data_IF_577124759420
#
_entry.id   IF_577124759420
#
_cell.length_a   1.000
_cell.length_b   1.000
_cell.length_c   1.000
_cell.angle_alpha   90.00
_cell.angle_beta   90.00
_cell.angle_gamma   90.00
#
_symmetry.space_group_name_H-M   'P 1'
#
loop_
_entity.id
_entity.type
_entity.pdbx_description
1 polymer ?
#
# COMPACT_ATOMS: atom_id res chain seq x y z
N UNK A 1 9.78 1.21 18.10
CA UNK A 1 9.73 0.86 16.78
C UNK A 1 8.77 1.65 16.00
N UNK A 2 9.48 1.79 14.21
CA UNK A 2 8.40 2.71 14.14
C UNK A 2 7.35 2.02 13.20
N UNK A 3 5.81 2.72 12.95
CA UNK A 3 4.65 1.74 12.68
C UNK A 3 4.40 2.02 11.10
N UNK A 4 4.55 0.83 10.80
CA UNK A 4 4.23 0.81 9.32
C UNK A 4 2.47 0.80 9.28
N UNK A 5 2.52 1.98 8.00
CA UNK A 5 1.60 1.75 7.36
C UNK A 5 1.18 1.01 5.81
N UNK A 6 0.04 -0.10 5.99
CA UNK A 6 -0.12 -1.21 5.46
C UNK A 6 -1.20 -0.86 4.16
N UNK A 7 -0.80 -0.56 3.00
CA UNK A 7 -2.03 -0.19 2.12
C UNK A 7 -2.08 -1.59 1.06
N UNK A 8 -2.92 -2.64 1.87
CA UNK A 8 -3.57 -3.81 0.82
C UNK A 8 -4.55 -3.80 0.15
N UNK A 9 -5.06 -4.84 -0.08
CA UNK A 9 -6.27 -5.35 -0.88
C UNK A 9 -6.25 -5.60 -2.06
N UNK A 10 -4.90 -5.21 -2.92
CA UNK A 10 -4.72 -5.36 -4.40
C UNK A 10 -4.05 -6.34 -4.97
N UNK A 11 -3.54 -7.73 -4.30
CA UNK A 11 -5.11 -8.79 -3.80
C UNK A 11 -5.14 -8.22 -2.36
N UNK A 12 -6.04 -8.72 -1.57
CA UNK A 12 -6.30 -9.34 0.08
C UNK A 12 -5.04 -10.22 0.43
N UNK A 13 -4.91 -11.37 -0.59
CA UNK A 13 -4.21 -12.57 -1.00
C UNK A 13 -2.53 -12.26 -0.53
N UNK A 14 -2.41 -11.51 -0.74
CA UNK A 14 -0.80 -10.79 -1.08
C UNK A 14 -0.71 -10.10 0.37
N UNK A 15 -1.51 -9.21 0.80
CA UNK A 15 -1.95 -8.66 1.97
C UNK A 15 -1.90 -9.66 3.18
N UNK A 16 -1.80 -10.48 3.48
CA UNK A 16 -1.82 -11.80 4.61
C UNK A 16 -0.33 -11.92 4.25
N UNK A 17 0.24 -12.09 3.05
CA UNK A 17 2.00 -12.44 2.87
C UNK A 17 2.46 -11.52 3.69
N UNK A 18 2.14 -10.48 3.30
CA UNK A 18 3.38 -9.25 3.54
C UNK A 18 2.95 -8.71 5.19
N UNK A 19 1.56 -9.18 5.73
CA UNK A 19 1.93 -9.07 7.38
C UNK A 19 2.56 -10.02 8.11
N UNK A 20 2.11 -11.33 7.43
CA UNK A 20 2.99 -12.81 7.66
C UNK A 20 4.37 -12.51 8.09
N UNK A 21 5.30 -11.96 6.65
CA UNK A 21 6.77 -12.10 6.55
C UNK A 21 7.18 -10.68 7.41
N UNK A 22 6.21 -9.45 7.46
CA UNK A 22 6.42 -8.27 8.55
C UNK A 22 6.84 -8.68 9.91
N UNK A 23 6.18 -9.37 10.81
CA UNK A 23 5.76 -10.05 11.82
C UNK A 23 7.13 -11.27 12.29
N UNK A 24 7.02 -11.95 11.16
CA UNK A 24 8.29 -13.47 10.97
C UNK A 24 9.58 -12.63 11.36
N UNK A 25 9.78 -11.98 10.45
CA UNK A 25 10.65 -11.22 10.20
C UNK A 25 11.53 -10.08 11.78
N UNK A 26 10.46 -9.42 12.02
CA UNK A 26 10.33 -8.68 13.52
C UNK A 26 10.69 -9.67 14.66
N UNK A 27 9.82 -10.91 15.23
CA UNK A 27 10.16 -12.02 15.63
C UNK A 27 11.56 -12.12 15.63
N UNK A 28 11.78 -12.94 14.49
CA UNK A 28 13.15 -13.51 14.59
C UNK A 28 14.20 -12.18 14.37
N UNK A 29 14.13 -11.13 14.59
CA UNK A 29 15.26 -9.96 14.87
C UNK A 29 14.88 -9.82 16.69
N UNK A 30 13.99 -9.52 17.23
CA UNK A 30 13.91 -9.42 18.84
C UNK A 30 13.70 -10.42 19.17
N UNK A 31 13.03 -11.50 18.77
CA UNK A 31 12.65 -12.45 19.62
C UNK A 31 11.27 -12.72 20.78
N UNK A 32 11.24 -14.03 21.45
CA UNK A 32 10.03 -14.01 22.56
C UNK A 32 8.79 -13.64 21.69
N UNK A 33 7.93 -12.76 22.26
CA UNK A 33 6.66 -12.35 21.81
C UNK A 33 6.35 -11.47 21.10
N UNK A 34 7.83 -10.72 20.42
CA UNK A 34 7.46 -9.54 19.50
C UNK A 34 7.33 -9.57 18.25
N UNK A 35 5.88 -8.06 18.14
CA UNK A 35 5.77 -8.41 17.23
C UNK A 35 5.42 -6.78 16.06
N UNK A 36 5.77 -6.86 14.93
CA UNK A 36 5.42 -5.34 14.73
C UNK A 36 4.56 -4.20 14.86
N UNK A 37 4.86 -3.15 15.02
CA UNK A 37 3.62 -2.32 14.94
C UNK A 37 3.41 -1.85 13.52
N UNK A 38 1.87 -2.01 12.75
CA UNK A 38 1.79 -1.57 11.97
C UNK A 38 -0.21 -1.42 12.02
N UNK A 39 -0.39 -0.77 11.02
CA UNK A 39 -1.89 -0.51 10.46
C UNK A 39 -2.01 -0.88 9.06
N UNK A 40 -3.10 -1.34 9.07
CA UNK A 40 -3.34 -1.73 7.59
C UNK A 40 -4.38 -0.93 6.83
N UNK A 41 -4.46 -0.51 5.76
CA UNK A 41 -6.00 -0.06 5.40
C UNK A 41 -5.74 -1.11 3.70
N UNK A 42 -6.62 -2.03 3.52
CA UNK A 42 -7.58 -2.56 2.79
C UNK A 42 -8.21 -2.37 1.64
N UNK A 43 -8.07 -2.11 0.71
CA UNK A 43 -8.71 -1.04 -0.40
C UNK A 43 -9.36 -2.24 -0.99
N UNK A 44 -10.68 -1.91 -1.84
CA UNK A 44 -11.16 -2.62 -2.06
C UNK A 44 -10.61 -3.10 -3.98
N UNK A 45 -10.52 -4.33 -3.96
CA UNK A 45 -9.73 -4.24 -5.46
C UNK A 45 -10.42 -4.35 -6.47
N UNK A 46 -11.77 -4.01 -6.63
CA UNK A 46 -12.82 -4.16 -7.54
C UNK A 46 -12.86 -2.64 -8.01
N UNK A 47 -13.24 -1.96 -7.20
CA UNK A 47 -12.79 -0.05 -7.17
C UNK A 47 -11.33 0.26 -7.84
N UNK A 48 -10.35 -0.46 -7.74
CA UNK A 48 -8.98 0.45 -8.33
C UNK A 48 -8.93 -0.79 -9.75
N UNK A 49 -9.29 -2.22 -9.71
CA UNK A 49 -8.95 -2.85 -11.02
C UNK A 49 -9.98 -1.53 -12.04
N UNK A 50 -11.13 -1.78 -11.93
CA UNK A 50 -12.04 -0.95 -13.03
C UNK A 50 -11.25 0.64 -12.94
N UNK A 51 -10.87 1.50 -12.37
CA UNK A 51 -10.59 2.77 -12.85
C UNK A 51 -9.28 2.25 -13.91
N UNK A 52 -8.20 0.88 -13.53
CA UNK A 52 -7.03 0.46 -13.90
C UNK A 52 -7.10 0.41 -15.46
N UNK A 53 -8.45 -0.50 -15.65
CA UNK A 53 -9.12 -1.08 -16.81
C UNK A 53 -9.51 0.31 -17.43
N UNK A 54 -9.89 1.59 -17.12
CA UNK A 54 -10.42 2.57 -17.74
C UNK A 54 -9.44 3.16 -17.99
N UNK A 55 -8.03 3.57 -17.84
CA UNK A 55 -6.72 4.11 -17.83
C UNK A 55 -7.01 5.29 -16.62
N UNK A 56 -8.23 5.09 -15.68
CA UNK A 56 -8.05 6.62 -14.90
C UNK A 56 -6.90 5.93 -13.34
N UNK A 57 -5.34 6.18 -13.93
CA UNK A 57 -4.80 6.49 -12.90
C UNK A 57 -4.83 7.85 -11.88
N UNK A 58 -5.06 8.79 -12.32
CA UNK A 58 -5.58 9.76 -11.27
C UNK A 58 -6.34 9.26 -10.09
N UNK A 59 -7.33 8.86 -10.93
CA UNK A 59 -8.50 8.26 -9.93
C UNK A 59 -8.26 7.00 -9.10
N UNK A 60 -7.69 6.24 -9.21
CA UNK A 60 -7.18 4.98 -8.84
C UNK A 60 -5.78 5.31 -7.50
N UNK A 61 -4.89 6.66 -8.64
CA UNK A 61 -4.04 7.06 -6.83
C UNK A 61 -4.52 8.31 -6.16
N UNK A 62 -5.52 8.61 -6.18
CA UNK A 62 -6.72 9.51 -5.34
C UNK A 62 -7.18 8.00 -4.67
N UNK A 63 -7.42 7.27 -4.70
CA UNK A 63 -8.02 6.04 -3.54
C UNK A 63 -6.86 5.62 -2.61
N UNK A 64 -5.71 5.39 -3.20
CA UNK A 64 -3.85 4.67 -2.67
C UNK A 64 -3.54 6.30 -1.80
N UNK A 65 -3.85 7.47 -2.20
CA UNK A 65 -3.25 8.17 -1.29
C UNK A 65 -4.63 8.49 -0.16
N UNK A 66 -5.80 8.40 0.16
CA UNK A 66 -6.47 8.53 0.75
C UNK A 66 -6.40 7.22 1.93
N UNK A 67 -6.02 6.35 1.49
CA UNK A 67 -5.76 5.53 2.37
C UNK A 67 -4.36 5.64 2.85
N UNK A 68 -3.28 6.13 2.30
CA UNK A 68 -2.21 7.00 3.12
C UNK A 68 -2.54 7.21 3.88
N UNK A 69 -2.94 8.95 3.72
CA UNK A 69 -3.77 10.18 4.53
C UNK A 69 -4.39 9.75 5.68
N UNK A 70 -5.25 8.27 6.05
CA UNK A 70 -5.89 7.34 6.94
C UNK A 70 -5.15 6.58 7.94
N UNK A 71 -4.15 6.03 7.30
CA UNK A 71 -2.82 5.14 8.08
C UNK A 71 -1.62 6.27 8.61
N UNK A 72 -1.49 7.54 8.07
CA UNK A 72 -0.63 8.67 8.41
C UNK A 72 -1.70 9.54 9.60
N UNK A 73 -2.68 9.71 9.65
CA UNK A 73 -3.74 10.34 10.62
C UNK A 73 -3.37 9.22 11.73
N UNK A 74 -3.73 7.72 11.31
CA UNK A 74 -3.76 6.57 12.50
C UNK A 74 -2.59 6.64 13.30
N UNK A 75 -1.34 7.40 12.76
CA UNK A 75 0.21 7.53 13.53
C UNK A 75 0.81 6.30 12.85
N UNK A 76 1.14 5.89 11.39
CA UNK A 76 2.15 5.33 10.56
C UNK A 76 2.97 6.38 10.47
N UNK A 77 4.33 5.65 10.57
CA UNK A 77 5.75 6.29 9.87
C UNK A 77 5.94 6.39 8.95
N UNK A 78 5.60 5.44 8.18
CA UNK A 78 5.71 5.14 6.78
C UNK A 78 4.83 4.46 6.16
N UNK A 79 5.13 4.06 4.95
CA UNK A 79 4.02 2.96 3.53
C UNK A 79 5.17 2.03 3.59
N UNK A 80 4.11 1.17 3.43
CA UNK A 80 4.26 -0.35 1.91
C UNK A 80 3.01 -0.41 1.42
N UNK A 81 3.28 -0.45 0.46
CA UNK A 81 1.79 -1.00 -0.94
C UNK A 81 1.97 -2.81 -0.80
N UNK A 82 0.97 -2.71 -0.78
CA UNK A 82 1.41 -4.34 -0.99
C UNK A 82 0.31 -5.06 -2.35
N UNK A 83 0.96 -4.31 -2.86
CA UNK A 83 0.11 -5.19 -4.39
C UNK A 83 1.02 -6.02 -4.88
N UNK A 84 0.33 -6.72 -5.61
CA UNK A 84 1.19 -7.88 -7.02
C UNK A 84 1.24 -7.69 -8.24
N UNK A 85 0.37 -6.61 -8.58
CA UNK A 85 0.37 -6.07 -9.92
C UNK A 85 1.77 -5.54 -10.11
N UNK A 86 2.67 -5.75 -11.08
CA UNK A 86 3.64 -5.51 -11.46
C UNK A 86 3.89 -4.09 -12.27
N UNK A 87 2.65 -3.17 -12.72
CA UNK A 87 2.58 -2.16 -13.49
C UNK A 87 1.64 -0.97 -12.48
N UNK A 88 1.92 0.19 -12.88
CA UNK A 88 1.20 1.45 -12.91
C UNK A 88 0.54 1.89 -11.74
N UNK A 89 1.36 2.12 -10.65
CA UNK A 89 1.39 3.45 -9.70
C UNK A 89 2.23 3.63 -9.47
N UNK A 90 2.73 4.34 -10.57
CA UNK A 90 3.90 5.57 -10.52
C UNK A 90 3.16 6.84 -10.36
N UNK A 91 3.13 7.50 -9.40
CA UNK A 91 2.52 8.72 -9.42
C UNK A 91 3.99 9.68 -10.27
N UNK A 92 3.86 9.88 -11.37
CA UNK A 92 4.65 10.35 -12.22
C UNK A 92 4.13 12.20 -12.04
N UNK A 93 5.04 12.37 -11.12
CA UNK A 93 4.60 13.54 -10.41
C UNK A 93 5.25 14.98 -11.58
N UNK A 94 5.85 14.35 -13.07
CA UNK A 94 6.06 15.25 -14.38
C UNK A 94 4.77 16.27 -14.85
N UNK A 95 5.45 17.59 -15.29
CA UNK A 95 4.54 18.38 -15.28
C UNK A 95 3.49 18.07 -16.59
N UNK A 96 2.43 18.43 -16.89
CA UNK A 96 1.48 18.06 -17.86
C UNK A 96 2.27 17.74 -19.72
N UNK A 97 3.49 18.89 -19.82
CA UNK A 97 3.96 18.77 -21.07
C UNK A 97 5.03 17.46 -21.01
N UNK A 98 5.05 16.50 -20.55
CA UNK A 98 6.40 15.68 -20.25
C UNK A 98 5.87 14.09 -20.23
N UNK A 99 4.52 13.54 -20.02
CA UNK A 99 4.47 12.54 -20.68
C UNK A 99 4.10 12.31 -21.98
N UNK A 100 4.83 11.25 -22.12
CA UNK A 100 5.05 10.79 -23.59
C UNK A 100 4.12 10.07 -24.02
N UNK A 101 4.22 9.67 -24.95
CA UNK A 101 2.84 8.87 -26.56
C UNK A 101 2.91 7.58 -25.65
#
# INVERSE_FOLDING_TARGET
MKTIGLIGGMSWESSVLYYRLINSTINRRLGGLHSAQLLMYSLDFAAIEKLQHEGDWDGAAKLSIDAARRLEAGGADFFLIGAINPATIYCDNRPPGERGN
#
